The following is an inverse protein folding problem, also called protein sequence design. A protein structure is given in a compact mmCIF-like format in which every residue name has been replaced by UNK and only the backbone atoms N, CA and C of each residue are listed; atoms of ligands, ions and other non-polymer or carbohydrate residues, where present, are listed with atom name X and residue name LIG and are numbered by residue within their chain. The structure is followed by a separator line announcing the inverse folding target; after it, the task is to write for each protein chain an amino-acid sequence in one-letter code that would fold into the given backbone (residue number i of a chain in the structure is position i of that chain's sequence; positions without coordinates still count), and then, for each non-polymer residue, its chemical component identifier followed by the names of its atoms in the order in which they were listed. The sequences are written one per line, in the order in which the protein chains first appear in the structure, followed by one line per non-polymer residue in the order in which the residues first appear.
data_IF_902768605178
#
_entry.id   IF_902768605178
#
_cell.length_a   1.000
_cell.length_b   1.000
_cell.length_c   1.000
_cell.angle_alpha   90.00
_cell.angle_beta   90.00
_cell.angle_gamma   90.00
#
_symmetry.space_group_name_H-M   'P 1'
#
loop_
_entity.id
_entity.type
_entity.pdbx_description
1 polymer ?
2 non-polymer ?
3 non-polymer ?
4 water ?
#
# COMPACT_ATOMS: atom_id res chain seq x y z
N UNK A 9 -27.22 -11.73 -2.63
CA UNK A 9 -25.80 -11.32 -2.65
C UNK A 9 -24.90 -12.50 -3.03
N UNK A 10 -23.81 -12.20 -3.74
CA UNK A 10 -22.85 -13.21 -4.19
C UNK A 10 -21.85 -13.46 -3.05
N UNK A 11 -21.81 -14.70 -2.52
CA UNK A 11 -20.89 -15.03 -1.43
C UNK A 11 -19.41 -14.85 -1.75
N UNK A 12 -18.65 -14.44 -0.75
CA UNK A 12 -17.22 -14.26 -0.90
C UNK A 12 -16.56 -15.59 -0.53
N UNK A 13 -15.37 -15.83 -1.06
CA UNK A 13 -14.65 -17.05 -0.74
C UNK A 13 -13.68 -16.73 0.38
N UNK A 14 -13.20 -17.77 1.06
CA UNK A 14 -12.22 -17.59 2.12
C UNK A 14 -10.97 -16.96 1.52
N UNK A 15 -10.58 -17.45 0.34
CA UNK A 15 -9.38 -16.93 -0.31
C UNK A 15 -9.49 -15.46 -0.64
N UNK A 16 -10.66 -15.01 -1.11
CA UNK A 16 -10.82 -13.59 -1.44
C UNK A 16 -10.64 -12.72 -0.19
N UNK A 17 -11.22 -13.14 0.91
CA UNK A 17 -11.12 -12.41 2.18
C UNK A 17 -9.67 -12.41 2.64
N UNK A 18 -9.04 -13.58 2.58
CA UNK A 18 -7.67 -13.75 3.03
C UNK A 18 -6.69 -12.90 2.23
N UNK A 19 -6.83 -12.91 0.90
CA UNK A 19 -5.98 -12.11 0.03
C UNK A 19 -6.16 -10.62 0.34
N UNK A 20 -7.40 -10.18 0.53
CA UNK A 20 -7.59 -8.77 0.85
C UNK A 20 -6.93 -8.42 2.18
N UNK A 21 -7.00 -9.32 3.15
CA UNK A 21 -6.37 -9.06 4.45
C UNK A 21 -4.86 -8.89 4.28
N UNK A 22 -4.24 -9.85 3.60
CA UNK A 22 -2.80 -9.81 3.39
C UNK A 22 -2.37 -8.57 2.62
N UNK A 23 -3.07 -8.29 1.52
CA UNK A 23 -2.78 -7.14 0.69
C UNK A 23 -2.93 -5.85 1.49
N UNK A 24 -4.00 -5.78 2.26
CA UNK A 24 -4.30 -4.60 3.05
C UNK A 24 -3.30 -4.29 4.15
N UNK A 25 -2.84 -5.32 4.87
CA UNK A 25 -1.87 -5.07 5.93
C UNK A 25 -0.55 -4.60 5.32
N UNK A 26 -0.19 -5.12 4.15
CA UNK A 26 1.03 -4.70 3.49
C UNK A 26 0.92 -3.20 3.16
N UNK A 27 -0.23 -2.82 2.61
CA UNK A 27 -0.47 -1.42 2.28
C UNK A 27 -0.45 -0.58 3.55
N UNK A 28 -1.07 -1.10 4.61
CA UNK A 28 -1.12 -0.40 5.89
C UNK A 28 0.25 -0.05 6.44
N UNK A 29 1.17 -1.01 6.40
CA UNK A 29 2.51 -0.78 6.91
C UNK A 29 3.23 0.26 6.06
N UNK A 30 3.08 0.18 4.75
CA UNK A 30 3.70 1.14 3.84
C UNK A 30 3.15 2.54 4.13
N UNK A 31 1.83 2.65 4.25
CA UNK A 31 1.21 3.94 4.54
C UNK A 31 1.61 4.48 5.91
N UNK A 32 1.77 3.57 6.87
CA UNK A 32 2.18 3.98 8.21
C UNK A 32 3.54 4.65 8.13
N UNK A 33 4.48 4.04 7.41
CA UNK A 33 5.80 4.66 7.27
C UNK A 33 5.70 5.98 6.51
N UNK A 34 4.81 6.05 5.53
CA UNK A 34 4.64 7.28 4.76
C UNK A 34 4.12 8.39 5.67
N UNK A 35 3.17 8.06 6.56
CA UNK A 35 2.62 9.06 7.47
C UNK A 35 3.72 9.63 8.37
N UNK A 36 4.66 8.78 8.79
CA UNK A 36 5.76 9.23 9.64
C UNK A 36 6.77 10.06 8.85
N UNK A 37 7.09 9.62 7.65
CA UNK A 37 8.05 10.35 6.82
C UNK A 37 7.55 11.75 6.50
N UNK A 38 6.26 11.85 6.19
CA UNK A 38 5.68 13.14 5.83
C UNK A 38 4.93 13.86 6.95
N UNK A 39 4.92 13.27 8.16
CA UNK A 39 4.20 13.89 9.26
C UNK A 39 2.79 14.22 8.81
N UNK A 40 2.21 13.31 8.02
CA UNK A 40 0.88 13.49 7.46
C UNK A 40 -0.24 12.79 8.21
N UNK A 41 -1.08 13.58 8.87
CA UNK A 41 -2.19 13.03 9.64
C UNK A 41 -3.29 12.38 8.80
N UNK A 42 -3.49 12.84 7.57
CA UNK A 42 -4.54 12.22 6.76
C UNK A 42 -4.12 10.80 6.38
N UNK A 43 -2.84 10.61 6.07
CA UNK A 43 -2.37 9.27 5.72
C UNK A 43 -2.55 8.41 6.97
N UNK A 44 -2.20 8.96 8.13
CA UNK A 44 -2.33 8.24 9.40
C UNK A 44 -3.79 7.85 9.65
N UNK A 45 -4.72 8.75 9.33
CA UNK A 45 -6.14 8.45 9.51
C UNK A 45 -6.53 7.25 8.63
N UNK A 46 -6.01 7.23 7.41
CA UNK A 46 -6.31 6.15 6.48
C UNK A 46 -5.84 4.81 7.06
N UNK A 47 -4.67 4.81 7.69
CA UNK A 47 -4.15 3.58 8.30
C UNK A 47 -5.16 3.06 9.33
N UNK A 48 -5.70 3.97 10.14
CA UNK A 48 -6.67 3.55 11.16
C UNK A 48 -7.94 3.01 10.55
N UNK A 49 -8.37 3.59 9.43
CA UNK A 49 -9.57 3.11 8.75
C UNK A 49 -9.31 1.71 8.23
N UNK A 50 -8.10 1.46 7.73
CA UNK A 50 -7.75 0.14 7.21
C UNK A 50 -7.65 -0.88 8.35
N UNK A 51 -7.28 -0.44 9.54
CA UNK A 51 -7.20 -1.36 10.68
C UNK A 51 -8.60 -1.89 10.96
N UNK A 52 -9.60 -1.01 10.80
CA UNK A 52 -10.98 -1.40 11.01
C UNK A 52 -11.43 -2.38 9.93
N UNK A 53 -11.02 -2.12 8.68
CA UNK A 53 -11.38 -3.03 7.58
C UNK A 53 -10.78 -4.40 7.89
N UNK A 54 -9.58 -4.40 8.44
CA UNK A 54 -8.92 -5.66 8.79
C UNK A 54 -9.72 -6.40 9.86
N UNK A 55 -10.28 -5.67 10.81
CA UNK A 55 -11.09 -6.31 11.86
C UNK A 55 -12.33 -6.91 11.21
N UNK A 56 -12.92 -6.19 10.27
CA UNK A 56 -14.09 -6.69 9.57
C UNK A 56 -13.77 -7.94 8.76
N UNK A 57 -12.67 -7.91 8.00
CA UNK A 57 -12.28 -9.05 7.19
C UNK A 57 -11.97 -10.26 8.09
N UNK A 58 -11.32 -10.00 9.22
CA UNK A 58 -11.00 -11.08 10.15
C UNK A 58 -12.30 -11.72 10.65
N UNK A 59 -13.29 -10.90 10.93
CA UNK A 59 -14.59 -11.38 11.39
C UNK A 59 -15.22 -12.29 10.33
N UNK A 60 -15.20 -11.85 9.08
CA UNK A 60 -15.77 -12.62 7.97
C UNK A 60 -15.01 -13.92 7.74
N UNK A 61 -13.70 -13.88 7.94
CA UNK A 61 -12.86 -15.07 7.79
C UNK A 61 -13.23 -16.12 8.84
N UNK A 62 -13.51 -15.66 10.07
CA UNK A 62 -13.90 -16.56 11.15
C UNK A 62 -15.28 -17.14 10.85
N UNK A 63 -16.19 -16.28 10.39
CA UNK A 63 -17.54 -16.70 10.04
C UNK A 63 -17.48 -17.80 8.98
N UNK A 64 -16.74 -17.54 7.89
CA UNK A 64 -16.61 -18.50 6.80
C UNK A 64 -15.99 -19.80 7.27
N UNK A 65 -14.96 -19.69 8.10
CA UNK A 65 -14.26 -20.86 8.60
C UNK A 65 -15.13 -21.72 9.50
N UNK A 66 -15.91 -21.06 10.35
CA UNK A 66 -16.79 -21.75 11.29
C UNK A 66 -17.90 -22.47 10.56
N UNK A 67 -18.47 -21.80 9.56
CA UNK A 67 -19.56 -22.38 8.78
C UNK A 67 -19.09 -23.49 7.84
N UNK A 68 -17.94 -23.29 7.21
CA UNK A 68 -17.41 -24.29 6.27
C UNK A 68 -17.04 -25.63 6.88
N UNK A 69 -16.44 -25.63 8.06
CA UNK A 69 -16.02 -26.86 8.72
C UNK A 69 -17.09 -27.50 9.62
N UNK A 70 -17.28 -28.81 9.43
CA UNK A 70 -18.26 -29.59 10.16
C UNK A 70 -17.65 -30.86 10.78
N UNK A 71 -16.47 -31.25 10.33
CA UNK A 71 -15.81 -32.43 10.88
C UNK A 71 -14.39 -32.07 11.30
N UNK A 72 -13.78 -32.93 12.11
CA UNK A 72 -12.44 -32.68 12.62
C UNK A 72 -11.38 -32.34 11.57
N UNK A 73 -11.36 -33.09 10.47
CA UNK A 73 -10.38 -32.83 9.42
C UNK A 73 -10.51 -31.41 8.87
N UNK A 74 -11.72 -31.06 8.44
CA UNK A 74 -11.98 -29.73 7.88
C UNK A 74 -11.65 -28.67 8.92
N UNK A 75 -11.98 -28.95 10.17
CA UNK A 75 -11.72 -28.00 11.25
C UNK A 75 -10.24 -27.71 11.39
N UNK A 76 -9.43 -28.76 11.42
CA UNK A 76 -7.99 -28.61 11.56
C UNK A 76 -7.40 -27.70 10.48
N UNK A 77 -7.96 -27.80 9.28
CA UNK A 77 -7.47 -26.99 8.17
C UNK A 77 -7.89 -25.53 8.25
N UNK A 78 -9.16 -25.26 8.56
CA UNK A 78 -9.60 -23.87 8.65
C UNK A 78 -8.90 -23.17 9.81
N UNK A 79 -8.51 -23.95 10.82
CA UNK A 79 -7.82 -23.36 11.96
C UNK A 79 -6.46 -22.80 11.54
N UNK A 80 -5.78 -23.46 10.60
CA UNK A 80 -4.48 -22.97 10.14
C UNK A 80 -4.66 -21.58 9.52
N UNK A 81 -5.78 -21.38 8.83
CA UNK A 81 -6.05 -20.09 8.21
C UNK A 81 -6.31 -19.02 9.28
N UNK A 82 -7.09 -19.38 10.29
CA UNK A 82 -7.39 -18.44 11.37
C UNK A 82 -6.12 -18.06 12.14
N UNK A 83 -5.22 -19.02 12.30
CA UNK A 83 -3.97 -18.77 12.98
C UNK A 83 -3.10 -17.77 12.22
N UNK A 84 -3.09 -17.88 10.89
CA UNK A 84 -2.32 -16.95 10.08
C UNK A 84 -2.98 -15.56 10.11
N UNK A 85 -4.30 -15.52 10.00
CA UNK A 85 -5.01 -14.24 10.04
C UNK A 85 -4.75 -13.53 11.38
N UNK A 86 -4.59 -14.33 12.43
CA UNK A 86 -4.32 -13.82 13.78
C UNK A 86 -3.00 -13.04 13.78
N UNK A 87 -2.00 -13.60 13.12
CA UNK A 87 -0.70 -12.95 13.05
C UNK A 87 -0.80 -11.71 12.17
N UNK A 88 -1.59 -11.80 11.10
CA UNK A 88 -1.77 -10.68 10.19
C UNK A 88 -2.43 -9.53 10.93
N UNK A 89 -3.41 -9.86 11.76
CA UNK A 89 -4.13 -8.85 12.52
C UNK A 89 -3.16 -8.17 13.50
N UNK A 90 -2.18 -8.90 14.01
CA UNK A 90 -1.19 -8.28 14.91
C UNK A 90 -0.33 -7.27 14.17
N UNK A 91 -0.02 -7.56 12.92
CA UNK A 91 0.77 -6.64 12.11
C UNK A 91 -0.06 -5.40 11.85
N UNK A 92 -1.36 -5.57 11.63
CA UNK A 92 -2.21 -4.41 11.37
C UNK A 92 -2.26 -3.52 12.60
N UNK A 93 -2.25 -4.12 13.78
CA UNK A 93 -2.29 -3.33 15.02
C UNK A 93 -0.99 -2.54 15.20
N UNK A 94 0.12 -3.12 14.76
CA UNK A 94 1.42 -2.44 14.86
C UNK A 94 1.45 -1.24 13.91
N UNK A 95 0.88 -1.39 12.71
CA UNK A 95 0.83 -0.28 11.76
C UNK A 95 -0.01 0.84 12.35
N UNK A 96 -1.10 0.44 13.01
CA UNK A 96 -1.98 1.40 13.66
C UNK A 96 -1.27 2.13 14.78
N UNK A 97 -0.36 1.44 15.48
CA UNK A 97 0.39 2.07 16.57
C UNK A 97 1.28 3.17 16.01
N UNK A 98 1.88 2.91 14.85
CA UNK A 98 2.73 3.91 14.20
C UNK A 98 1.90 5.11 13.78
N UNK A 99 0.73 4.84 13.19
CA UNK A 99 -0.16 5.91 12.74
C UNK A 99 -0.57 6.82 13.90
N UNK A 100 -0.94 6.21 15.03
CA UNK A 100 -1.36 6.96 16.21
C UNK A 100 -0.33 7.99 16.65
N UNK A 101 0.96 7.67 16.49
CA UNK A 101 2.02 8.59 16.87
C UNK A 101 1.94 9.86 16.03
N UNK A 102 1.57 9.70 14.76
CA UNK A 102 1.46 10.84 13.87
C UNK A 102 0.24 11.67 14.25
N UNK A 103 -0.87 11.00 14.58
CA UNK A 103 -2.07 11.72 14.95
C UNK A 103 -1.87 12.46 16.28
N UNK A 104 -1.05 11.89 17.15
CA UNK A 104 -0.77 12.53 18.44
C UNK A 104 0.10 13.75 18.18
N UNK A 105 0.71 13.79 16.99
CA UNK A 105 1.54 14.90 16.58
C UNK A 105 2.87 15.08 17.29
N UNK A 106 3.45 14.00 17.79
CA UNK A 106 4.73 14.10 18.50
C UNK A 106 5.86 14.51 17.57
N UNK A 107 6.84 15.21 18.13
CA UNK A 107 7.99 15.64 17.36
C UNK A 107 8.91 14.42 17.25
N UNK A 108 9.09 13.95 16.02
CA UNK A 108 9.90 12.76 15.75
C UNK A 108 11.40 13.04 15.74
N UNK A 109 12.18 12.07 16.20
CA UNK A 109 13.63 12.20 16.16
C UNK A 109 13.94 12.22 14.66
N UNK A 110 14.85 13.12 14.22
CA UNK A 110 15.24 13.26 12.81
C UNK A 110 15.70 11.97 12.13
N UNK A 111 16.21 11.04 12.93
CA UNK A 111 16.70 9.78 12.40
C UNK A 111 15.56 8.97 11.76
N UNK A 112 14.35 9.16 12.26
CA UNK A 112 13.20 8.42 11.74
C UNK A 112 12.94 8.67 10.26
N UNK A 113 12.85 9.93 9.84
CA UNK A 113 12.61 10.22 8.43
C UNK A 113 13.78 9.73 7.59
N UNK A 114 14.99 9.90 8.10
CA UNK A 114 16.19 9.45 7.39
C UNK A 114 16.14 7.95 7.19
N UNK A 115 15.77 7.22 8.24
CA UNK A 115 15.69 5.77 8.20
C UNK A 115 14.72 5.30 7.12
N UNK A 116 13.58 5.96 7.01
CA UNK A 116 12.59 5.59 6.00
C UNK A 116 13.10 5.90 4.59
N UNK A 117 13.95 6.91 4.48
CA UNK A 117 14.51 7.31 3.19
C UNK A 117 15.80 6.57 2.82
N UNK A 118 16.41 5.90 3.78
CA UNK A 118 17.70 5.26 3.51
C UNK A 118 17.83 3.74 3.70
N UNK A 119 16.71 3.05 3.90
CA UNK A 119 16.79 1.60 4.08
C UNK A 119 16.83 0.86 2.74
N UNK A 120 16.72 -0.47 2.77
CA UNK A 120 16.74 -1.25 1.54
C UNK A 120 15.62 -0.75 0.62
N UNK A 121 14.40 -0.73 1.15
CA UNK A 121 13.25 -0.25 0.41
C UNK A 121 12.83 1.06 1.07
N UNK A 122 12.65 2.10 0.27
CA UNK A 122 12.27 3.40 0.81
C UNK A 122 10.91 3.86 0.30
N UNK A 123 10.45 4.98 0.84
CA UNK A 123 9.20 5.60 0.44
C UNK A 123 9.60 6.88 -0.28
N UNK A 124 9.06 7.08 -1.47
CA UNK A 124 9.41 8.28 -2.20
C UNK A 124 8.19 9.06 -2.64
N UNK A 125 8.40 10.35 -2.92
CA UNK A 125 7.35 11.25 -3.37
C UNK A 125 7.74 11.63 -4.80
N UNK A 126 6.87 11.36 -5.77
CA UNK A 126 7.19 11.66 -7.17
C UNK A 126 6.25 12.62 -7.87
N UNK A 127 6.79 13.77 -8.29
CA UNK A 127 6.04 14.79 -9.00
C UNK A 127 5.94 14.43 -10.48
N UNK A 128 4.73 14.48 -11.01
CA UNK A 128 4.52 14.14 -12.41
C UNK A 128 4.35 15.43 -13.24
N UNK A 129 5.23 15.60 -14.23
CA UNK A 129 5.19 16.77 -15.09
C UNK A 129 4.38 16.46 -16.35
N UNK A 130 3.79 17.50 -16.98
CA UNK A 130 2.98 17.34 -18.20
C UNK A 130 3.65 16.59 -19.33
N UNK A 131 4.95 16.81 -19.49
CA UNK A 131 5.71 16.17 -20.55
C UNK A 131 6.04 14.69 -20.33
N UNK A 132 5.75 14.16 -19.15
CA UNK A 132 6.05 12.75 -18.88
C UNK A 132 5.17 11.81 -19.69
N UNK A 133 5.73 10.70 -20.15
CA UNK A 133 4.98 9.72 -20.94
C UNK A 133 3.97 8.93 -20.13
N UNK A 134 4.01 9.02 -18.81
CA UNK A 134 3.05 8.27 -18.02
C UNK A 134 1.75 9.03 -17.84
N UNK A 135 1.74 10.31 -18.22
CA UNK A 135 0.54 11.12 -18.12
C UNK A 135 -0.53 10.58 -19.06
N UNK A 136 -1.73 10.37 -18.53
CA UNK A 136 -2.82 9.86 -19.35
C UNK A 136 -2.91 8.34 -19.37
N UNK A 137 -1.96 7.68 -18.72
CA UNK A 137 -1.97 6.22 -18.68
C UNK A 137 -2.46 5.74 -17.32
N UNK A 138 -3.06 4.55 -17.32
CA UNK A 138 -3.57 3.96 -16.08
C UNK A 138 -2.49 3.11 -15.44
N UNK A 139 -2.63 2.88 -14.14
CA UNK A 139 -1.63 2.08 -13.43
C UNK A 139 -1.54 0.66 -13.99
N UNK A 140 -2.67 0.18 -14.51
CA UNK A 140 -2.73 -1.15 -15.10
C UNK A 140 -2.05 -1.12 -16.45
N UNK A 141 -2.47 -0.18 -17.28
CA UNK A 141 -1.87 -0.01 -18.60
C UNK A 141 -0.37 0.07 -18.39
N UNK A 142 0.01 0.76 -17.31
CA UNK A 142 1.40 0.97 -16.96
C UNK A 142 2.03 -0.20 -16.21
N UNK A 143 1.28 -0.80 -15.30
CA UNK A 143 1.79 -1.91 -14.50
C UNK A 143 3.14 -1.46 -13.94
N UNK A 144 3.13 -0.32 -13.25
CA UNK A 144 4.35 0.25 -12.67
C UNK A 144 5.12 -0.69 -11.75
N UNK A 145 4.39 -1.45 -10.95
CA UNK A 145 5.02 -2.38 -10.03
C UNK A 145 5.80 -3.39 -10.87
N UNK A 146 5.14 -3.88 -11.91
CA UNK A 146 5.75 -4.85 -12.82
C UNK A 146 6.87 -4.25 -13.67
N UNK A 147 6.63 -3.08 -14.25
CA UNK A 147 7.61 -2.47 -15.14
C UNK A 147 8.66 -1.53 -14.57
N UNK A 148 8.52 -1.09 -13.33
CA UNK A 148 9.50 -0.18 -12.75
C UNK A 148 9.99 -0.62 -11.37
N UNK A 149 9.28 -1.55 -10.76
CA UNK A 149 9.68 -2.01 -9.43
C UNK A 149 9.11 -1.09 -8.37
N UNK A 150 8.75 0.12 -8.77
CA UNK A 150 8.18 1.09 -7.85
C UNK A 150 6.71 0.74 -7.66
N UNK A 151 6.31 0.53 -6.42
CA UNK A 151 4.94 0.17 -6.14
C UNK A 151 4.22 1.44 -5.66
N UNK A 152 3.16 1.83 -6.34
CA UNK A 152 2.43 3.05 -5.96
C UNK A 152 1.39 2.77 -4.88
N UNK A 153 1.63 3.29 -3.68
CA UNK A 153 0.70 3.06 -2.58
C UNK A 153 -0.34 4.16 -2.42
N UNK A 154 -0.06 5.32 -2.96
CA UNK A 154 -1.03 6.41 -2.87
C UNK A 154 -0.68 7.53 -3.85
N UNK A 155 -1.63 8.42 -4.07
CA UNK A 155 -1.43 9.55 -4.96
C UNK A 155 -2.12 10.77 -4.35
N UNK A 156 -1.41 11.89 -4.31
CA UNK A 156 -1.97 13.11 -3.79
C UNK A 156 -2.30 13.95 -5.02
N UNK A 157 -3.58 14.23 -5.20
CA UNK A 157 -4.06 15.00 -6.34
C UNK A 157 -4.81 16.22 -5.86
N UNK A 158 -4.12 17.36 -5.81
CA UNK A 158 -4.75 18.58 -5.35
C UNK A 158 -5.05 18.54 -3.87
N UNK A 159 -6.33 18.65 -3.52
CA UNK A 159 -6.73 18.64 -2.11
C UNK A 159 -7.24 17.26 -1.72
N UNK A 160 -6.96 16.25 -2.54
CA UNK A 160 -7.45 14.92 -2.25
C UNK A 160 -6.42 13.78 -2.36
N UNK A 161 -6.66 12.75 -1.55
CA UNK A 161 -5.83 11.56 -1.52
C UNK A 161 -6.53 10.40 -2.19
N UNK A 162 -5.76 9.56 -2.88
CA UNK A 162 -6.27 8.33 -3.45
C UNK A 162 -5.33 7.29 -2.88
N UNK A 163 -5.81 6.51 -1.93
CA UNK A 163 -5.01 5.48 -1.28
C UNK A 163 -5.16 4.14 -1.97
N UNK A 164 -4.05 3.44 -2.16
CA UNK A 164 -4.10 2.14 -2.84
C UNK A 164 -4.87 2.24 -4.14
N UNK A 165 -4.41 3.06 -5.09
CA UNK A 165 -5.11 3.20 -6.38
C UNK A 165 -5.15 1.89 -7.16
N UNK A 166 -6.27 1.63 -7.84
CA UNK A 166 -6.43 0.42 -8.62
C UNK A 166 -5.86 0.58 -10.03
N UNK A 167 -5.89 -0.50 -10.80
CA UNK A 167 -5.37 -0.49 -12.16
C UNK A 167 -6.05 0.49 -13.10
N UNK A 168 -7.23 0.98 -12.73
CA UNK A 168 -7.97 1.91 -13.56
C UNK A 168 -7.58 3.37 -13.29
N UNK A 169 -6.75 3.59 -12.28
CA UNK A 169 -6.33 4.95 -11.94
C UNK A 169 -5.48 5.54 -13.07
N UNK A 170 -5.94 6.65 -13.64
CA UNK A 170 -5.21 7.29 -14.72
C UNK A 170 -4.42 8.49 -14.20
N UNK A 171 -3.12 8.46 -14.43
CA UNK A 171 -2.22 9.51 -13.98
C UNK A 171 -2.35 10.85 -14.74
N UNK A 172 -2.29 11.95 -13.99
CA UNK A 172 -2.38 13.29 -14.55
C UNK A 172 -1.17 14.11 -14.16
N UNK A 173 -0.85 15.13 -14.96
CA UNK A 173 0.26 16.02 -14.62
C UNK A 173 -0.15 16.65 -13.30
N UNK A 174 0.83 16.91 -12.42
CA UNK A 174 0.51 17.50 -11.15
C UNK A 174 0.25 16.49 -10.04
N UNK A 175 0.08 15.23 -10.41
CA UNK A 175 -0.14 14.21 -9.40
C UNK A 175 1.17 14.04 -8.63
N UNK A 176 1.06 13.70 -7.35
CA UNK A 176 2.24 13.41 -6.56
C UNK A 176 2.09 11.95 -6.16
N UNK A 177 2.92 11.11 -6.75
CA UNK A 177 2.88 9.67 -6.50
C UNK A 177 3.68 9.31 -5.27
N UNK A 178 3.11 8.49 -4.40
CA UNK A 178 3.84 8.04 -3.21
C UNK A 178 4.20 6.60 -3.55
N UNK A 179 5.48 6.36 -3.78
CA UNK A 179 5.92 5.03 -4.13
C UNK A 179 6.82 4.38 -3.11
N UNK A 180 6.88 3.05 -3.19
CA UNK A 180 7.71 2.21 -2.33
C UNK A 180 8.64 1.42 -3.25
N UNK A 181 9.92 1.41 -2.93
CA UNK A 181 10.86 0.66 -3.74
C UNK A 181 12.27 1.01 -3.36
N UNK A 182 13.23 0.55 -4.15
CA UNK A 182 14.62 0.84 -3.85
C UNK A 182 14.89 2.29 -4.24
N UNK A 183 15.98 2.84 -3.70
CA UNK A 183 16.37 4.21 -3.97
C UNK A 183 16.55 4.45 -5.47
N UNK A 184 17.33 3.58 -6.12
CA UNK A 184 17.57 3.73 -7.55
C UNK A 184 16.31 3.44 -8.36
N UNK A 185 15.34 2.78 -7.72
CA UNK A 185 14.08 2.45 -8.38
C UNK A 185 13.17 3.68 -8.30
N UNK A 186 13.39 4.51 -7.28
CA UNK A 186 12.58 5.71 -7.06
C UNK A 186 13.12 6.84 -7.94
N UNK A 187 14.44 6.96 -7.99
CA UNK A 187 15.04 8.01 -8.81
C UNK A 187 14.76 7.75 -10.29
N UNK A 188 14.74 6.47 -10.65
CA UNK A 188 14.45 6.08 -12.03
C UNK A 188 13.06 6.57 -12.44
N UNK A 189 12.07 6.30 -11.59
CA UNK A 189 10.71 6.71 -11.85
C UNK A 189 10.59 8.23 -11.88
N UNK A 190 11.40 8.91 -11.09
CA UNK A 190 11.37 10.37 -11.06
C UNK A 190 11.83 10.92 -12.41
N UNK A 191 12.78 10.23 -13.03
CA UNK A 191 13.30 10.63 -14.33
C UNK A 191 12.19 10.53 -15.36
N UNK A 192 11.48 9.42 -15.31
CA UNK A 192 10.37 9.16 -16.20
C UNK A 192 9.26 10.18 -15.95
N UNK A 193 9.04 10.50 -14.68
CA UNK A 193 8.01 11.45 -14.27
C UNK A 193 8.34 12.88 -14.69
N UNK A 194 9.62 13.19 -14.81
CA UNK A 194 10.04 14.53 -15.22
C UNK A 194 10.08 14.64 -16.74
N UNK A 195 9.88 13.51 -17.42
CA UNK A 195 9.91 13.51 -18.87
C UNK A 195 11.32 13.36 -19.41
N UNK A 196 12.29 13.26 -18.50
CA UNK A 196 13.69 13.10 -18.89
C UNK A 196 13.91 11.79 -19.64
N UNK A 197 13.18 10.76 -19.25
CA UNK A 197 13.27 9.46 -19.89
C UNK A 197 11.93 9.14 -20.53
N UNK A 198 11.92 9.06 -21.85
CA UNK A 198 10.69 8.78 -22.58
C UNK A 198 10.47 7.28 -22.72
N UNK A 199 11.17 6.50 -22.04
X LIG B 1 -0.37 18.62 -7.48
X LIG C 1 -8.82 17.39 1.41
X LIG D 1 -7.89 -5.46 15.38
X LIG E 1 -19.10 -25.62 11.64
X LIG F 1 -2.46 -11.00 19.25
X LIG G 1 -11.60 -17.28 -4.97
X LIG H 1 -2.93 15.81 -17.35
#
# INVERSE_FOLDING_TARGET
MEEVEEFKYEPKSVKEIFIEMKDTVELMVDLAYASLLFGDKEIAEEVLELEERIDLLNYQLMMHSVLAARNVKEAEQVITILQIANAIEDISNAAGDLAKMVLEGVELHPVIKETILEGEEIIGKIQVYPESVIVGKTLGELDLATNTGVWIIAVRRGKRWIFGPNENFKIRAGDVLIGRGTRTSIDHLKEIARGAIRVIGNERA
CA CA
CA CA
CA CA
CA CA
CA CA
CL CL
CL CL
#
